data_IF_520106380107
#
_entry.id   IF_520106380107
#
_cell.length_a   1.000
_cell.length_b   1.000
_cell.length_c   1.000
_cell.angle_alpha   90.00
_cell.angle_beta   90.00
_cell.angle_gamma   90.00
#
_symmetry.space_group_name_H-M   'P 1'
#
loop_
_entity.id
_entity.type
_entity.pdbx_description
1 polymer ?
#
# COMPACT_ATOMS: atom_id res chain seq x y z
N UNK A 1 12.79 -0.51 -14.95
CA UNK A 1 11.80 0.01 -14.56
C UNK A 1 11.12 -0.66 -13.37
N UNK A 2 11.06 0.10 -12.15
CA UNK A 2 10.27 -0.37 -10.75
C UNK A 2 8.86 -1.20 -10.82
N UNK A 3 8.89 -2.05 -10.50
CA UNK A 3 8.09 -3.42 -10.61
C UNK A 3 6.65 -2.51 -9.32
N UNK A 4 5.59 -2.28 -10.18
CA UNK A 4 4.31 -1.49 -9.64
C UNK A 4 3.25 -3.27 -9.10
N UNK A 5 2.79 -3.72 -7.73
CA UNK A 5 2.28 -3.92 -7.84
C UNK A 5 0.73 -3.77 -7.82
N UNK A 6 -0.11 -4.86 -8.63
CA UNK A 6 -1.97 -4.55 -8.16
C UNK A 6 -2.11 -5.65 -7.21
N UNK A 7 -2.56 -5.45 -6.38
CA UNK A 7 -3.11 -6.23 -4.85
C UNK A 7 -4.56 -6.13 -4.76
N UNK A 8 -5.31 -7.42 -4.55
CA UNK A 8 -6.15 -7.23 -4.51
C UNK A 8 -6.97 -6.75 -2.80
N UNK A 9 -7.63 -6.11 -2.63
CA UNK A 9 -8.22 -5.72 -1.29
C UNK A 9 -9.66 -6.22 -0.98
N UNK A 10 -10.02 -6.20 0.16
CA UNK A 10 -11.29 -6.04 0.67
C UNK A 10 -12.53 -4.75 0.74
N UNK A 11 -11.76 -3.66 0.58
CA UNK A 11 -12.25 -2.50 0.79
C UNK A 11 -11.33 -1.57 0.48
N UNK A 12 -11.78 -0.94 -0.34
CA UNK A 12 -10.56 0.43 -1.47
C UNK A 12 -10.85 1.58 0.03
N UNK A 13 -11.60 2.16 0.50
CA UNK A 13 -11.80 2.95 1.86
C UNK A 13 -10.91 2.76 2.82
N UNK A 14 -11.16 1.43 3.57
CA UNK A 14 -10.45 1.02 4.63
C UNK A 14 -8.84 1.51 4.05
N UNK A 15 -8.34 0.07 2.89
CA UNK A 15 -7.55 0.60 2.79
C UNK A 15 -6.42 2.03 2.61
N UNK A 16 -7.26 2.62 1.83
CA UNK A 16 -6.93 3.99 1.69
C UNK A 16 -6.56 4.66 2.91
N UNK A 17 -7.29 4.73 4.22
CA UNK A 17 -7.24 5.55 5.24
C UNK A 17 -5.67 4.69 5.91
N UNK A 18 -6.09 3.29 6.06
CA UNK A 18 -4.45 2.84 6.50
C UNK A 18 -3.19 3.09 5.63
N UNK A 19 -3.21 3.13 4.84
CA UNK A 19 -1.84 3.36 3.77
C UNK A 19 -1.45 5.25 4.30
N UNK A 20 -2.74 5.98 4.07
CA UNK A 20 -2.71 7.75 3.96
C UNK A 20 -2.65 8.12 5.61
N UNK A 21 -3.37 7.77 6.29
CA UNK A 21 -3.29 8.17 7.48
C UNK A 21 -2.36 7.45 8.79
N UNK A 22 -2.44 6.37 8.75
CA UNK A 22 -1.52 5.56 9.68
C UNK A 22 -0.28 5.30 9.23
N UNK A 23 0.36 5.25 8.08
CA UNK A 23 1.23 5.12 6.82
C UNK A 23 2.11 6.49 6.74
N UNK A 24 1.26 7.31 6.69
CA UNK A 24 2.10 8.16 6.08
C UNK A 24 2.08 8.30 4.08
N UNK A 25 1.80 7.46 3.45
CA UNK A 25 1.73 7.66 1.92
C UNK A 25 0.47 8.61 1.38
N UNK A 26 1.26 8.95 0.19
CA UNK A 26 -0.16 9.29 -0.85
C UNK A 26 -1.00 8.94 -1.17
N UNK A 27 -1.87 8.55 -1.16
CA UNK A 27 -3.22 7.88 -1.51
C UNK A 27 -4.21 8.74 -2.40
N UNK A 28 -3.86 7.72 -3.96
CA UNK A 28 -4.87 8.60 -4.80
C UNK A 28 -5.90 7.76 -5.50
N UNK A 29 -7.34 7.79 -6.20
CA UNK A 29 -8.02 7.34 -7.11
C UNK A 29 -6.95 7.44 -8.40
N UNK A 30 -7.28 5.87 -8.66
CA UNK A 30 -6.63 5.50 -10.03
C UNK A 30 -7.91 5.12 -11.08
N UNK A 31 -6.80 4.50 -12.31
CA UNK A 31 -7.95 3.71 -13.29
C UNK A 31 -9.48 3.20 -12.36
N UNK A 32 -10.09 3.09 -13.11
CA UNK A 32 -11.82 2.56 -12.64
C UNK A 32 -11.51 1.68 -11.68
N UNK A 33 -11.62 2.12 -10.11
CA UNK A 33 -12.07 1.18 -9.50
C UNK A 33 -10.82 0.49 -8.72
N UNK A 34 -9.77 1.55 -8.86
CA UNK A 34 -8.15 1.37 -8.07
C UNK A 34 -7.89 2.81 -6.96
N UNK A 35 -6.90 1.96 -6.41
CA UNK A 35 -6.28 2.74 -5.69
C UNK A 35 -4.60 2.57 -5.77
N UNK A 36 -3.85 3.92 -5.97
CA UNK A 36 -2.56 3.95 -5.87
C UNK A 36 -2.08 4.38 -4.80
N UNK A 37 -0.88 4.12 -4.16
CA UNK A 37 -0.41 4.17 -3.08
C UNK A 37 0.99 5.01 -3.71
N UNK A 38 1.49 5.47 -2.90
CA UNK A 38 2.91 6.17 -3.25
C UNK A 38 3.44 6.71 -1.96
N UNK A 39 5.14 5.65 -1.88
CA UNK A 39 5.85 6.50 -0.55
C UNK A 39 7.22 6.74 -1.62
N UNK A 40 8.02 7.69 -1.31
CA UNK A 40 9.25 8.09 -2.05
C UNK A 40 9.71 7.32 -3.70
N UNK A 41 8.42 7.19 -4.34
CA UNK A 41 8.83 6.97 -5.35
C UNK A 41 8.08 5.05 -5.58
N UNK A 42 8.09 4.71 -4.80
CA UNK A 42 7.51 3.29 -4.12
C UNK A 42 6.74 2.84 -4.39
N UNK A 43 5.26 2.52 -5.09
CA UNK A 43 4.31 2.10 -5.79
C UNK A 43 3.76 1.05 -5.39
N UNK A 44 2.20 1.01 -4.76
CA UNK A 44 1.40 -0.23 -4.82
C UNK A 44 -0.13 0.14 -5.18
N UNK A 45 -0.88 -0.55 -6.19
CA UNK A 45 -2.40 -0.50 -6.75
C UNK A 45 -3.02 -1.28 -6.28
N UNK A 46 -4.33 -1.32 -5.72
CA UNK A 46 -5.20 -1.96 -4.71
C UNK A 46 -6.69 -1.78 -5.67
N UNK A 47 -6.96 -3.04 -5.40
CA UNK A 47 -8.45 -2.98 -6.93
C UNK A 47 -9.27 -4.11 -5.84
N UNK A 48 -10.42 -3.59 -5.25
CA UNK A 48 -11.55 -4.77 -4.73
C UNK A 48 -11.91 -5.96 -5.97
N UNK A 49 -11.74 -5.34 -7.32
CA UNK A 49 -12.22 -7.02 -8.57
C UNK A 49 -11.32 -7.85 -8.20
N UNK A 50 -12.10 -9.05 -8.49
CA UNK A 50 -11.95 -10.52 -8.33
C UNK A 50 -10.96 -10.68 -9.83
N UNK A 51 -10.21 -10.18 -10.28
CA UNK A 51 -9.44 -10.32 -12.00
C UNK A 51 -8.67 -11.61 -11.55
N UNK A 52 -8.79 -12.39 -10.55
CA UNK A 52 -7.70 -13.30 -10.54
C UNK A 52 -8.49 -14.96 -10.50
N UNK A 53 -10.01 -14.69 -10.04
CA UNK A 53 -11.07 -15.33 -9.87
C UNK A 53 -10.59 -16.77 -8.90
N UNK A 54 -10.06 -16.25 -7.93
CA UNK A 54 -9.19 -17.22 -6.48
C UNK A 54 -9.14 -16.38 -5.86
N UNK A 55 -9.20 -16.80 -4.40
CA UNK A 55 -9.16 -16.31 -3.23
C UNK A 55 -8.04 -15.37 -2.64
N UNK A 56 -8.49 -14.58 -2.63
CA UNK A 56 -7.07 -13.71 -1.91
C UNK A 56 -5.77 -14.29 -1.55
N UNK A 57 -4.75 -14.30 -2.35
CA UNK A 57 -2.90 -15.02 -1.56
C UNK A 57 -2.48 -14.06 -1.99
N UNK A 58 -1.69 -13.69 -1.45
CA UNK A 58 -0.71 -13.17 -1.19
C UNK A 58 0.69 -13.11 0.17
N UNK A 59 1.83 -13.88 -0.06
CA UNK A 59 2.86 -13.71 0.33
C UNK A 59 3.60 -13.44 -0.05
N UNK A 60 4.60 -12.50 0.53
CA UNK A 60 5.89 -11.60 0.37
C UNK A 60 6.23 -10.72 1.30
N UNK A 61 7.27 -10.43 1.19
CA UNK A 61 7.84 -8.95 1.83
C UNK A 61 8.15 -7.80 0.99
N UNK A 62 7.27 -6.86 1.15
CA UNK A 62 7.23 -5.49 0.21
C UNK A 62 8.97 -4.90 0.82
N UNK A 63 9.86 -4.22 0.06
CA UNK A 63 10.93 -3.44 0.07
C UNK A 63 11.06 -2.48 -0.72
N UNK A 64 10.69 -0.94 0.69
CA UNK A 64 10.81 -0.06 -0.41
C UNK A 64 12.21 0.91 -0.18
N UNK A 65 12.38 1.35 -0.84
CA UNK A 65 14.00 2.27 -1.03
C UNK A 65 13.17 3.59 -0.23
N UNK A 66 13.46 4.16 0.91
CA UNK A 66 13.55 5.25 1.64
C UNK A 66 14.76 6.00 2.10
N UNK A 67 14.69 7.31 1.96
CA UNK A 67 16.18 8.13 2.73
C UNK A 67 16.36 8.17 3.96
N UNK A 68 14.82 7.65 5.23
CA UNK A 68 15.76 7.57 5.95
C UNK A 68 14.61 6.95 6.91
N UNK A 69 14.69 5.78 7.17
CA UNK A 69 14.10 4.50 7.57
C UNK A 69 13.61 4.87 9.38
N UNK A 70 14.79 5.44 9.90
CA UNK A 70 14.53 5.52 11.35
C UNK A 70 13.49 6.64 11.52
N UNK A 71 13.17 7.43 10.26
CA UNK A 71 12.31 8.99 10.83
C UNK A 71 10.97 7.62 10.34
N UNK A 72 10.96 7.70 9.23
CA UNK A 72 9.86 6.66 8.34
C UNK A 72 9.08 5.45 9.83
N UNK A 73 10.48 5.22 10.78
CA UNK A 73 9.61 3.99 11.87
C UNK A 73 9.01 5.15 12.34
N UNK A 74 9.66 6.22 13.69
CA UNK A 74 9.72 6.98 14.21
C UNK A 74 8.08 7.44 14.02
N UNK A 75 7.68 7.78 12.61
CA UNK A 75 6.62 7.90 12.23
C UNK A 75 5.29 7.45 12.22
N UNK A 76 5.50 6.40 12.41
CA UNK A 76 4.19 4.87 12.56
C UNK A 76 4.52 3.93 13.68
N UNK A 77 5.72 3.98 14.40
CA UNK A 77 5.55 3.57 15.49
C UNK A 77 4.31 3.29 16.36
N UNK A 78 4.08 3.94 16.94
CA UNK A 78 2.88 4.14 17.88
C UNK A 78 1.29 4.15 17.30
N UNK A 79 1.10 3.89 15.83
CA UNK A 79 -0.23 4.11 15.31
C UNK A 79 -0.31 2.16 14.42
N UNK A 80 0.90 1.40 13.98
CA UNK A 80 0.55 0.33 13.51
C UNK A 80 1.61 -0.67 14.46
N UNK A 81 1.30 -1.67 13.73
CA UNK A 81 2.26 -2.87 14.82
C UNK A 81 3.16 -3.18 13.74
N UNK A 82 4.32 -3.20 14.48
CA UNK A 82 5.58 -3.43 13.24
C UNK A 82 6.65 -4.23 14.05
N UNK A 83 6.50 -4.97 13.07
CA UNK A 83 7.39 -6.42 13.42
C UNK A 83 8.80 -6.77 13.35
#
# INVERSE_FOLDING_TARGET
MPLTLLLRCHDLAQTRRFYADVLGFAAEDSAEGTLTVEKQGGKLIFTQQDLWKSPPSCSGTFYFAVADAAACYAAVKDKASIA
#
